data_IF_346555502426
#
_entry.id   IF_346555502426
#
_cell.length_a   1.000
_cell.length_b   1.000
_cell.length_c   1.000
_cell.angle_alpha   90.00
_cell.angle_beta   90.00
_cell.angle_gamma   90.00
#
_symmetry.space_group_name_H-M   'P 1'
#
loop_
_entity.id
_entity.type
_entity.pdbx_description
1 polymer ?
#
# COMPACT_ATOMS: atom_id res chain seq x y z
N UNK A 1 -17.07 1.49 -24.08
CA UNK A 1 -15.54 2.07 -25.38
C UNK A 1 -14.92 2.26 -23.97
N UNK A 2 -13.74 1.01 -23.71
CA UNK A 2 -12.87 1.71 -23.09
C UNK A 2 -12.09 3.30 -23.51
N UNK A 3 -11.82 4.45 -22.62
CA UNK A 3 -10.83 5.20 -22.81
C UNK A 3 -9.51 4.65 -23.20
N UNK A 4 -8.72 5.32 -24.22
CA UNK A 4 -7.32 5.23 -24.31
C UNK A 4 -6.48 5.56 -23.28
N UNK A 5 -5.17 4.37 -23.36
CA UNK A 5 -4.08 4.42 -22.58
C UNK A 5 -3.63 5.44 -21.99
N UNK A 6 -3.90 6.43 -22.56
CA UNK A 6 -2.96 7.85 -22.60
C UNK A 6 -2.20 8.18 -20.86
N UNK A 7 -3.34 7.94 -20.25
CA UNK A 7 -2.94 8.57 -18.85
C UNK A 7 -2.14 7.54 -18.28
N UNK A 8 -1.41 6.48 -18.90
CA UNK A 8 -0.86 5.74 -18.26
C UNK A 8 0.80 5.68 -18.42
N UNK A 9 1.13 6.99 -19.55
CA UNK A 9 2.34 7.36 -19.79
C UNK A 9 2.55 8.58 -19.09
N UNK A 10 1.80 9.44 -18.56
CA UNK A 10 1.68 10.35 -17.44
C UNK A 10 2.13 10.19 -16.18
N UNK A 11 1.89 8.77 -15.94
CA UNK A 11 1.86 8.45 -14.47
C UNK A 11 4.09 7.70 -14.29
N UNK A 12 4.35 7.39 -15.22
CA UNK A 12 6.26 7.12 -14.85
C UNK A 12 6.39 8.04 -15.30
N UNK A 13 6.09 9.42 -15.77
CA UNK A 13 6.96 10.82 -15.83
C UNK A 13 6.57 11.50 -15.09
N UNK A 14 5.36 11.77 -14.01
CA UNK A 14 5.11 13.11 -13.44
C UNK A 14 5.00 12.80 -12.11
N UNK A 15 6.27 12.03 -11.43
CA UNK A 15 6.27 12.14 -9.93
C UNK A 15 7.37 11.58 -9.61
N UNK A 16 8.69 12.14 -10.15
CA UNK A 16 9.79 12.05 -9.86
C UNK A 16 10.53 12.32 -8.46
N UNK A 17 9.41 12.82 -7.69
CA UNK A 17 9.64 12.57 -6.02
C UNK A 17 8.97 11.53 -5.11
N UNK A 18 8.38 10.65 -5.83
CA UNK A 18 8.24 9.39 -5.48
C UNK A 18 9.11 8.72 -5.63
N UNK A 19 10.12 8.98 -6.30
CA UNK A 19 11.68 7.94 -5.88
C UNK A 19 12.23 9.06 -5.29
N UNK A 20 12.69 8.23 -3.78
CA UNK A 20 14.07 8.93 -3.22
C UNK A 20 15.22 9.44 -3.67
N UNK A 21 15.61 10.74 -3.59
CA UNK A 21 16.66 11.15 -4.64
C UNK A 21 17.43 10.61 -4.05
N UNK A 22 17.85 9.70 -2.48
CA UNK A 22 18.87 8.68 -2.75
C UNK A 22 19.34 7.53 -3.76
N UNK A 23 18.33 7.38 -4.34
CA UNK A 23 17.88 6.40 -5.68
C UNK A 23 18.26 7.30 -7.31
N UNK A 24 18.13 8.67 -7.02
CA UNK A 24 19.57 9.33 -8.51
C UNK A 24 19.89 8.31 -9.42
N UNK A 25 20.51 7.21 -8.56
CA UNK A 25 21.37 5.76 -9.50
C UNK A 25 20.45 5.07 -10.03
N UNK A 26 19.34 5.16 -9.99
CA UNK A 26 18.40 4.19 -10.80
C UNK A 26 17.64 4.81 -11.61
N UNK A 27 17.43 6.02 -11.90
CA UNK A 27 16.66 6.92 -12.66
C UNK A 27 17.38 6.87 -13.98
N UNK A 28 19.06 6.75 -14.04
CA UNK A 28 19.68 6.59 -15.03
C UNK A 28 19.68 5.35 -15.82
N UNK A 29 18.82 4.43 -15.24
CA UNK A 29 18.84 2.97 -16.03
C UNK A 29 17.48 2.73 -16.72
N UNK A 30 16.52 3.72 -16.12
CA UNK A 30 15.11 3.27 -16.37
C UNK A 30 15.07 3.10 -18.18
N UNK A 31 14.74 1.94 -18.89
CA UNK A 31 14.71 2.13 -19.97
C UNK A 31 13.55 2.99 -21.01
N UNK A 32 14.04 3.71 -22.03
CA UNK A 32 13.06 4.81 -22.84
C UNK A 32 11.46 3.72 -22.90
N UNK A 33 11.56 2.71 -23.10
CA UNK A 33 10.06 1.81 -23.01
C UNK A 33 9.80 1.65 -21.68
N UNK A 34 10.26 1.91 -20.34
CA UNK A 34 9.71 2.01 -19.11
C UNK A 34 7.88 2.20 -19.24
N UNK A 35 7.44 3.13 -19.36
CA UNK A 35 6.19 3.40 -19.34
C UNK A 35 5.28 2.49 -19.76
N UNK A 36 5.65 2.16 -21.30
CA UNK A 36 5.22 1.55 -22.53
C UNK A 36 5.04 -0.39 -21.23
N UNK A 37 5.98 -0.65 -20.92
CA UNK A 37 6.06 -1.47 -19.93
C UNK A 37 5.16 -1.75 -18.95
N UNK A 38 5.76 -0.51 -18.09
CA UNK A 38 4.34 -0.55 -17.21
C UNK A 38 2.55 -0.79 -17.68
N UNK A 39 2.76 -0.10 -18.58
CA UNK A 39 1.49 0.26 -19.31
C UNK A 39 0.77 -1.02 -19.59
N UNK A 40 1.77 -1.83 -20.34
CA UNK A 40 1.19 -3.23 -20.80
C UNK A 40 0.74 -4.54 -19.50
N UNK A 41 1.90 -4.55 -18.76
CA UNK A 41 1.93 -4.90 -17.44
C UNK A 41 0.34 -4.59 -16.27
N UNK A 42 0.18 -3.27 -16.37
CA UNK A 42 -1.06 -3.22 -15.55
C UNK A 42 -2.32 -3.49 -16.45
N UNK A 43 -2.41 -3.60 -17.69
CA UNK A 43 -3.78 -3.64 -18.83
C UNK A 43 -3.81 -5.05 -18.81
N UNK A 44 -3.05 -6.28 -18.03
CA UNK A 44 -2.97 -7.43 -18.10
C UNK A 44 -3.61 -7.57 -16.37
N UNK A 45 -3.76 -6.91 -15.65
CA UNK A 45 -4.14 -6.79 -13.98
C UNK A 45 -5.56 -6.54 -13.80
N UNK A 46 -6.70 -6.92 -13.09
CA UNK A 46 -7.64 -6.68 -12.62
C UNK A 46 -8.07 -5.29 -13.24
N UNK A 47 -9.13 -4.35 -13.33
CA UNK A 47 -8.83 -2.90 -12.99
C UNK A 47 -9.45 -2.37 -11.98
N UNK A 48 -9.12 -3.12 -10.40
CA UNK A 48 -9.22 -2.82 -9.13
C UNK A 48 -7.81 -2.69 -9.13
N UNK A 49 -7.08 -3.75 -9.57
CA UNK A 49 -5.64 -4.03 -8.86
C UNK A 49 -5.15 -2.80 -9.79
N UNK A 50 -5.37 -2.44 -11.32
CA UNK A 50 -4.81 -1.26 -11.94
C UNK A 50 -5.01 0.12 -11.00
N UNK A 51 -6.32 0.31 -10.68
CA UNK A 51 -6.55 1.24 -10.05
C UNK A 51 -5.69 1.68 -8.54
N UNK A 52 -5.60 0.54 -8.10
CA UNK A 52 -5.09 0.31 -6.37
C UNK A 52 -3.74 1.13 -6.79
N UNK A 53 -2.95 0.48 -8.10
CA UNK A 53 -1.81 0.42 -8.88
C UNK A 53 -1.52 2.03 -8.55
N UNK A 54 -2.18 2.26 -9.60
CA UNK A 54 -2.19 4.29 -9.82
C UNK A 54 -2.51 5.15 -8.38
N UNK A 55 -2.90 4.20 -7.69
CA UNK A 55 -2.86 5.31 -6.26
C UNK A 55 -2.04 5.39 -5.31
N UNK A 56 -1.59 4.05 -5.68
CA UNK A 56 -0.14 3.40 -4.42
C UNK A 56 0.58 3.83 -5.20
N UNK A 57 0.73 3.62 -6.14
CA UNK A 57 2.44 4.24 -6.44
C UNK A 57 2.83 4.81 -8.17
N UNK A 58 1.87 5.21 -7.89
CA UNK A 58 1.82 6.28 -8.89
C UNK A 58 1.41 7.95 -8.41
N UNK A 59 0.86 7.72 -7.14
CA UNK A 59 0.47 9.24 -5.85
C UNK A 59 -0.70 9.54 -6.95
N UNK A 60 -1.55 8.87 -7.58
CA UNK A 60 -2.88 9.72 -7.58
C UNK A 60 -3.72 9.76 -7.09
N UNK A 61 -3.82 10.28 -6.24
CA UNK A 61 -4.96 10.63 -5.12
C UNK A 61 -6.61 10.51 -5.81
N UNK A 62 -6.60 11.64 -6.56
CA UNK A 62 -7.72 11.57 -7.51
C UNK A 62 -8.58 10.15 -7.74
N UNK A 63 -7.93 9.29 -8.00
CA UNK A 63 -8.59 7.77 -8.14
C UNK A 63 -9.00 7.48 -6.84
N UNK A 64 -8.49 7.70 -6.00
CA UNK A 64 -8.79 6.84 -4.16
C UNK A 64 -10.60 6.81 -4.34
N UNK A 65 -11.26 7.93 -4.30
CA UNK A 65 -12.87 7.64 -4.69
C UNK A 65 -13.14 6.14 -5.23
N UNK A 66 -12.48 6.16 -6.62
CA UNK A 66 -12.91 5.00 -7.48
C UNK A 66 -12.51 3.50 -6.91
N UNK A 67 -11.08 3.86 -6.14
CA UNK A 67 -11.15 2.05 -5.65
C UNK A 67 -11.64 2.05 -4.43
N UNK A 68 -12.54 3.18 -3.59
CA UNK A 68 -13.09 2.86 -2.45
C UNK A 68 -14.36 2.26 -2.94
N UNK A 69 -15.19 3.07 -3.51
CA UNK A 69 -16.45 2.16 -4.38
C UNK A 69 -16.23 1.00 -5.20
N UNK A 70 -15.22 0.61 -5.69
CA UNK A 70 -14.84 -0.42 -6.06
C UNK A 70 -14.65 -1.94 -4.91
N UNK A 71 -14.05 -1.52 -3.59
CA UNK A 71 -14.24 -2.02 -2.43
C UNK A 71 -15.68 -2.32 -2.23
N UNK A 72 -16.61 -1.12 -2.38
CA UNK A 72 -18.04 -1.33 -1.87
C UNK A 72 -18.47 -2.14 -2.58
N UNK A 73 -18.33 -2.03 -3.93
CA UNK A 73 -19.69 -2.85 -4.91
C UNK A 73 -18.91 -4.16 -4.63
N UNK A 74 -17.65 -4.44 -4.75
CA UNK A 74 -17.20 -6.19 -4.42
C UNK A 74 -17.71 -6.67 -3.14
N UNK A 75 -17.46 -5.97 -2.23
CA UNK A 75 -17.73 -6.48 -0.85
C UNK A 75 -18.81 -6.37 -0.07
N UNK A 76 -19.58 -5.15 -0.20
CA UNK A 76 -21.07 -4.93 0.54
C UNK A 76 -22.60 -5.88 -0.12
N UNK A 77 -22.33 -6.50 -1.08
CA UNK A 77 -23.10 -7.36 -1.78
C UNK A 77 -23.39 -8.61 -0.15
N UNK A 78 -21.82 -8.66 -0.27
CA UNK A 78 -21.64 -10.22 0.83
C UNK A 78 -21.58 -9.65 2.53
N UNK A 79 -22.06 -8.47 2.81
CA UNK A 79 -21.97 -7.92 4.40
C UNK A 79 -23.32 -7.07 4.42
N UNK A 80 -24.74 -7.61 4.09
CA UNK A 80 -25.79 -6.90 4.13
C UNK A 80 -25.85 -6.04 5.91
N UNK A 81 -25.84 -7.13 6.44
CA UNK A 81 -25.99 -6.59 8.12
C UNK A 81 -25.12 -5.11 8.38
N UNK A 82 -24.18 -5.17 7.90
CA UNK A 82 -23.37 -3.65 8.25
C UNK A 82 -23.59 -3.33 7.47
N UNK A 83 -24.21 -1.30 8.66
CA UNK A 83 -24.63 -0.47 7.95
C UNK A 83 -23.65 0.09 7.06
N UNK A 84 -23.99 0.75 6.01
CA UNK A 84 -22.96 1.25 4.71
C UNK A 84 -22.03 2.30 5.09
N UNK A 85 -22.18 3.25 6.46
CA UNK A 85 -21.62 4.25 7.10
C UNK A 85 -19.85 3.49 7.51
N UNK A 86 -20.54 2.43 9.10
CA UNK A 86 -19.45 1.44 9.19
C UNK A 86 -18.71 0.62 8.00
N UNK A 87 -19.11 0.30 6.87
CA UNK A 87 -18.41 -0.26 5.85
C UNK A 87 -17.60 0.69 5.08
N UNK A 88 -18.26 2.12 4.56
CA UNK A 88 -17.26 3.20 4.22
C UNK A 88 -16.32 3.32 4.91
N UNK A 89 -16.10 3.55 6.16
CA UNK A 89 -15.01 3.65 7.03
C UNK A 89 -13.69 2.64 7.34
N UNK A 90 -14.43 1.50 7.12
CA UNK A 90 -13.65 0.08 7.43
C UNK A 90 -12.74 -0.18 6.00
N UNK A 91 -13.49 0.35 4.56
CA UNK A 91 -12.96 0.24 3.22
C UNK A 91 -12.11 1.47 3.25
N UNK A 92 -12.12 2.64 3.89
CA UNK A 92 -11.61 3.76 4.07
C UNK A 92 -10.63 3.67 4.73
N UNK A 93 -10.03 3.05 5.86
CA UNK A 93 -9.17 2.62 7.07
C UNK A 93 -8.21 1.55 5.90
N UNK A 94 -8.80 0.28 5.43
CA UNK A 94 -8.29 -0.80 4.88
C UNK A 94 -7.41 -0.26 3.40
N UNK A 95 -7.93 0.48 2.85
CA UNK A 95 -6.89 1.64 1.57
C UNK A 95 -5.88 2.07 2.33
N UNK A 96 -5.96 3.17 3.32
CA UNK A 96 -4.98 3.60 3.75
C UNK A 96 -3.74 2.70 4.31
N UNK A 97 -4.47 1.37 4.78
CA UNK A 97 -3.63 0.80 5.49
C UNK A 97 -2.63 0.05 4.37
N UNK A 98 -2.84 0.03 3.21
CA UNK A 98 -2.38 -0.54 2.08
C UNK A 98 -1.66 0.33 0.76
N UNK A 99 -2.10 1.61 0.72
CA UNK A 99 -1.53 2.19 0.06
C UNK A 99 -0.96 3.39 0.49
N UNK A 100 -1.16 3.92 1.78
CA UNK A 100 -0.60 4.74 2.44
C UNK A 100 0.54 4.02 3.54
N UNK A 101 1.06 3.45 2.76
CA UNK A 101 2.30 2.82 4.31
C UNK A 101 3.23 3.91 5.16
N UNK A 102 3.29 4.14 6.91
CA UNK A 102 3.32 4.49 6.93
C UNK A 102 5.23 4.36 7.51
N UNK A 103 6.29 4.97 7.78
CA UNK A 103 7.35 5.14 8.23
C UNK A 103 7.57 4.60 9.30
N UNK A 104 8.25 3.18 9.40
CA UNK A 104 8.25 3.11 10.91
C UNK A 104 8.99 3.84 12.05
N UNK A 105 8.36 4.51 13.00
CA UNK A 105 8.70 5.19 13.75
C UNK A 105 10.20 4.53 14.53
N UNK A 106 10.36 3.47 14.83
CA UNK A 106 11.50 3.60 15.48
C UNK A 106 13.00 3.43 14.32
N UNK A 107 12.91 2.59 13.72
CA UNK A 107 13.92 2.81 12.59
C UNK A 107 13.83 3.96 11.16
N UNK A 108 12.63 4.84 11.46
CA UNK A 108 12.18 5.47 10.19
C UNK A 108 12.80 5.10 8.73
N UNK A 109 12.44 4.06 8.83
CA UNK A 109 12.52 3.68 7.52
C UNK A 109 13.54 2.60 6.98
N UNK A 110 14.87 2.78 7.77
CA UNK A 110 16.49 2.09 8.16
C UNK A 110 16.23 0.85 7.86
N UNK A 111 14.93 -0.25 8.36
CA UNK A 111 15.14 -1.42 8.44
C UNK A 111 15.27 -2.18 9.39
N UNK A 112 16.88 -1.51 10.22
CA UNK A 112 17.87 -1.65 11.37
C UNK A 112 18.48 -0.96 12.21
N UNK A 113 19.36 -1.21 13.06
CA UNK A 113 19.83 -0.78 13.74
C UNK A 113 21.35 -1.28 13.64
N UNK A 114 22.72 0.19 13.85
CA UNK A 114 23.87 -0.85 14.00
C UNK A 114 23.62 -1.02 15.65
N UNK A 115 24.81 -2.68 15.68
CA UNK A 115 25.14 -2.78 17.13
C UNK A 115 25.81 -2.52 17.62
N UNK A 116 25.84 -1.71 18.63
CA UNK A 116 26.73 -1.33 19.67
C UNK A 116 27.16 -1.81 21.02
N UNK A 117 28.74 -1.87 21.25
CA UNK A 117 29.23 -2.89 22.65
C UNK A 117 28.87 -1.68 23.54
N UNK A 118 29.30 -2.46 24.55
CA UNK A 118 29.12 -2.12 25.82
C UNK A 118 29.94 -0.97 26.09
N UNK A 119 30.87 -0.57 25.40
CA UNK A 119 31.31 0.90 25.29
C UNK A 119 30.92 1.98 24.73
N UNK A 120 29.44 1.24 23.51
CA UNK A 120 28.64 2.51 22.21
C UNK A 120 29.37 2.51 21.55
N UNK A 121 30.49 1.91 21.10
CA UNK A 121 30.91 1.96 19.59
C UNK A 121 30.51 1.08 18.50
N UNK A 122 29.88 1.06 17.43
CA UNK A 122 29.62 0.63 16.11
C UNK A 122 30.72 -0.75 16.02
N UNK A 123 30.02 -2.09 16.13
CA UNK A 123 30.50 -3.71 15.99
C UNK A 123 30.01 -3.76 14.29
N UNK A 124 29.74 -3.18 13.64
CA UNK A 124 29.55 -3.39 12.09
C UNK A 124 28.54 -4.35 12.00
N UNK A 125 27.87 -5.00 12.87
CA UNK A 125 26.69 -5.83 12.72
C UNK A 125 25.24 -5.02 12.50
N UNK A 126 23.98 -5.29 12.12
CA UNK A 126 22.94 -4.46 11.90
C UNK A 126 21.95 -5.97 12.56
N UNK A 127 21.02 -4.93 13.66
CA UNK A 127 19.97 -5.19 14.32
C UNK A 127 18.97 -5.55 13.96
N UNK A 128 17.61 -6.30 13.11
CA UNK A 128 16.46 -5.83 12.67
C UNK A 128 15.59 -5.07 13.44
N UNK A 129 14.93 -4.15 12.91
CA UNK A 129 14.08 -3.42 13.75
C UNK A 129 12.88 -4.21 14.14
N UNK A 130 12.95 -4.44 15.49
CA UNK A 130 12.25 -4.92 16.29
C UNK A 130 10.74 -4.86 15.99
N UNK A 131 10.38 -3.25 15.98
CA UNK A 131 9.41 -2.08 15.62
C UNK A 131 8.68 -2.39 14.14
N UNK A 132 9.20 -3.23 13.22
CA UNK A 132 8.29 -3.04 12.00
C UNK A 132 9.47 -4.91 11.38
N UNK A 133 9.62 -5.64 12.19
CA UNK A 133 10.40 -6.59 12.04
C UNK A 133 11.42 -6.81 10.26
N UNK A 134 11.72 -5.43 10.14
CA UNK A 134 12.80 -5.04 9.24
C UNK A 134 12.20 -4.89 8.12
N UNK A 135 11.18 -4.62 7.80
CA UNK A 135 10.37 -3.96 6.51
C UNK A 135 10.34 -2.58 6.23
N UNK A 136 10.61 -1.85 7.03
CA UNK A 136 10.93 -0.25 7.43
C UNK A 136 9.41 0.61 7.61
N UNK A 137 8.44 -0.32 7.32
CA UNK A 137 7.17 -0.13 7.64
C UNK A 137 6.21 0.27 9.26
N UNK A 138 5.48 1.06 9.33
CA UNK A 138 4.81 0.80 10.61
C UNK A 138 3.64 -0.14 10.33
N UNK A 139 3.90 -1.55 11.01
CA UNK A 139 2.74 -2.38 11.18
C UNK A 139 0.85 -1.73 11.65
N UNK A 140 0.22 -1.56 11.40
CA UNK A 140 -0.87 -1.13 12.40
C UNK A 140 -1.63 -1.83 13.58
N UNK A 141 -1.68 -1.96 14.40
CA UNK A 141 -2.17 -2.35 15.31
C UNK A 141 -3.52 -2.58 15.52
N UNK A 142 -4.38 -3.59 16.15
CA UNK A 142 -5.67 -3.36 16.79
C UNK A 142 -6.04 -2.23 17.22
N UNK A 143 -5.06 -1.39 18.05
CA UNK A 143 -5.58 -0.36 18.55
C UNK A 143 -5.61 0.81 18.29
N UNK A 144 -4.56 1.15 17.21
CA UNK A 144 -4.98 2.09 16.58
C UNK A 144 -6.19 1.93 15.42
N UNK A 145 -6.48 0.75 15.33
CA UNK A 145 -8.12 0.70 13.96
C UNK A 145 -8.73 1.13 15.04
N UNK A 146 -8.94 0.40 16.10
CA UNK A 146 -9.96 0.85 17.14
C UNK A 146 -10.43 2.40 17.50
N UNK A 147 -9.01 2.90 17.57
CA UNK A 147 -8.92 4.62 18.23
C UNK A 147 -9.55 5.56 16.67
N UNK A 148 -9.03 5.10 15.32
CA UNK A 148 -9.74 5.20 14.50
C UNK A 148 -10.70 4.99 13.81
N UNK A 149 -11.62 3.90 13.89
CA UNK A 149 -12.58 3.90 13.57
C UNK A 149 -13.49 3.95 14.70
N UNK A 150 -13.31 4.91 15.81
CA UNK A 150 -14.15 4.80 17.42
C UNK A 150 -15.08 3.78 17.54
N UNK A 151 -14.33 2.43 18.08
CA UNK A 151 -14.36 0.91 18.32
C UNK A 151 -14.32 0.77 19.54
N UNK A 152 -14.97 0.55 20.71
CA UNK A 152 -14.74 -0.52 22.01
C UNK A 152 -13.58 -1.91 21.38
N UNK A 153 -12.84 -1.95 22.35
CA UNK A 153 -12.10 -3.41 22.29
C UNK A 153 -13.43 -4.68 22.06
N UNK A 154 -14.83 -4.79 22.91
CA UNK A 154 -15.47 -5.25 22.63
C UNK A 154 -16.50 -5.70 21.61
N UNK A 155 -16.71 -4.20 20.89
CA UNK A 155 -17.37 -4.40 19.17
C UNK A 155 -16.31 -4.71 18.61
N UNK A 156 -15.32 -4.23 18.45
CA UNK A 156 -13.54 -5.24 17.54
C UNK A 156 -13.47 -6.20 17.46
N UNK A 157 -13.54 -7.02 18.74
CA UNK A 157 -12.77 -8.54 18.93
C UNK A 157 -14.15 -9.16 18.37
N UNK A 158 -15.76 -9.05 19.04
CA UNK A 158 -16.96 -9.83 18.63
C UNK A 158 -17.45 -9.18 17.46
N UNK A 159 -17.41 -8.02 16.55
CA UNK A 159 -18.49 -7.69 15.70
C UNK A 159 -17.63 -7.59 14.15
N UNK A 160 -16.17 -6.92 14.77
CA UNK A 160 -15.69 -6.10 13.71
C UNK A 160 -14.91 -6.01 13.09
N UNK A 161 -13.78 -7.19 13.69
CA UNK A 161 -12.61 -7.64 13.47
C UNK A 161 -12.34 -8.45 12.27
N UNK A 162 -13.14 -9.46 12.30
CA UNK A 162 -13.16 -10.50 11.14
C UNK A 162 -14.12 -10.36 10.22
N UNK A 163 -14.78 -8.79 10.11
CA UNK A 163 -15.42 -8.11 9.08
C UNK A 163 -14.11 -7.46 8.30
N UNK A 164 -13.90 -6.14 9.10
CA UNK A 164 -12.35 -5.73 8.52
C UNK A 164 -11.50 -6.35 7.88
N UNK A 165 -10.76 -7.55 8.62
CA UNK A 165 -9.45 -8.58 8.12
C UNK A 165 -9.89 -9.09 6.69
N UNK A 166 -11.60 -8.82 6.67
CA UNK A 166 -11.89 -9.41 5.12
C UNK A 166 -12.22 -8.54 4.32
N UNK A 167 -12.20 -7.29 4.35
CA UNK A 167 -12.07 -6.16 3.62
C UNK A 167 -10.84 -5.78 3.28
N UNK A 168 -9.98 -5.54 4.12
CA UNK A 168 -8.65 -5.55 4.08
C UNK A 168 -8.03 -6.22 3.39
N UNK A 169 -7.95 -7.61 3.56
CA UNK A 169 -7.68 -8.62 2.67
C UNK A 169 -7.59 -8.87 1.38
N UNK A 170 -8.94 -7.94 1.06
CA UNK A 170 -9.35 -8.23 -0.59
C UNK A 170 -8.23 -6.83 -1.23
N UNK A 171 -8.31 -5.99 -0.70
CA UNK A 171 -7.06 -4.92 -0.91
C UNK A 171 -6.04 -5.23 -0.98
N UNK A 172 -5.25 -6.09 0.30
CA UNK A 172 -3.75 -6.98 -0.19
C UNK A 172 -3.69 -7.99 -1.38
N UNK A 173 -4.92 -8.61 -1.39
CA UNK A 173 -5.24 -9.34 -2.93
C UNK A 173 -4.90 -8.44 -4.14
N UNK A 174 -5.62 -7.12 -4.21
CA UNK A 174 -5.48 -6.42 -5.47
C UNK A 174 -3.79 -5.97 -5.67
N UNK A 175 -3.28 -5.78 -4.37
CA UNK A 175 -1.81 -5.25 -4.23
C UNK A 175 -0.97 -6.26 -4.88
N UNK A 176 -1.44 -7.74 -4.45
CA UNK A 176 -0.35 -8.91 -4.61
C UNK A 176 -0.72 -9.36 -6.00
N UNK A 177 -1.99 -9.13 -7.06
CA UNK A 177 -2.30 -9.02 -7.94
C UNK A 177 -1.20 -7.95 -8.91
N UNK A 178 -1.30 -7.09 -8.63
CA UNK A 178 -0.16 -6.37 -9.18
C UNK A 178 1.52 -6.39 -9.12
N UNK A 179 1.62 -6.54 -7.92
CA UNK A 179 3.10 -7.14 -7.71
C UNK A 179 3.27 -8.46 -8.56
N UNK A 180 2.44 -9.33 -8.91
CA UNK A 180 2.81 -10.37 -9.84
C UNK A 180 2.92 -9.85 -11.16
N UNK A 181 1.34 -9.12 -11.93
CA UNK A 181 2.05 -8.75 -12.98
C UNK A 181 2.97 -7.38 -13.35
N UNK A 182 3.38 -7.16 -12.24
CA UNK A 182 4.95 -6.20 -12.62
C UNK A 182 5.95 -7.32 -11.89
N UNK A 183 6.40 -8.35 -12.13
CA UNK A 183 7.19 -9.51 -11.36
C UNK A 183 8.17 -9.04 -13.39
N UNK A 184 9.54 -8.34 -12.99
CA UNK A 184 10.24 -8.29 -13.88
C UNK A 184 10.34 -6.91 -14.04
N UNK A 185 9.65 -5.99 -13.15
CA UNK A 185 9.69 -4.35 -13.85
C UNK A 185 9.71 -4.06 -12.03
N UNK A 186 10.40 -3.43 -11.83
CA UNK A 186 11.53 -2.93 -10.76
C UNK A 186 10.63 -1.74 -9.90
N UNK A 187 9.26 -2.37 -9.10
CA UNK A 187 8.36 -1.64 -8.03
C UNK A 187 9.40 -1.26 -7.14
N UNK A 188 10.05 -0.16 -7.44
CA UNK A 188 11.02 0.62 -6.04
C UNK A 188 9.69 1.58 -5.13
N UNK A 189 9.37 1.06 -4.32
CA UNK A 189 9.58 2.18 -2.85
C UNK A 189 10.67 3.06 -2.63
#
# INVERSE_FOLDING_TARGET
>A
MAEPLEDVEAIAILNPSAVDTSRQVITQDIPPDWSVMVSVRLASCSIQASCLARVKYADMHNLRHHLHNMVIDKLKPGMPTLPIVKFVNFADMAISEVVDPRVCRWCRGVKWFPETDDDGHETGRRITCGGCGGNGEHQWHDKERMERLQLTEKEWKNKYMAIYNRILGQVWEWDSEVRKCMKGVYLTR
#
